data_IF_696444542161
#
_entry.id   IF_696444542161
#
_cell.length_a   1.000
_cell.length_b   1.000
_cell.length_c   1.000
_cell.angle_alpha   90.00
_cell.angle_beta   90.00
_cell.angle_gamma   90.00
#
_symmetry.space_group_name_H-M   'P 1'
#
loop_
_entity.id
_entity.type
_entity.pdbx_description
1 polymer ?
#
# COMPACT_ATOMS: atom_id res chain seq x y z
N UNK A 1 68.75 5.74 -6.41
CA UNK A 1 68.77 4.65 -6.56
C UNK A 1 67.49 4.46 -5.58
N UNK A 2 66.27 4.06 -6.68
CA UNK A 2 64.89 3.68 -6.07
C UNK A 2 64.51 4.89 -5.67
N UNK A 3 63.02 5.31 -6.30
CA UNK A 3 62.39 5.59 -6.71
C UNK A 3 61.11 4.19 -7.25
N UNK A 4 60.30 3.92 -6.73
CA UNK A 4 58.91 3.35 -7.43
C UNK A 4 58.30 2.42 -6.30
N UNK A 5 57.46 3.08 -5.74
CA UNK A 5 56.18 2.78 -5.14
C UNK A 5 55.01 2.90 -4.83
N UNK A 6 54.20 4.07 -5.86
CA UNK A 6 53.03 4.91 -6.21
C UNK A 6 52.93 4.78 -7.70
N UNK A 7 52.19 3.32 -7.52
CA UNK A 7 50.53 3.60 -8.83
C UNK A 7 50.91 1.73 -8.59
N UNK A 8 49.56 1.42 -8.51
CA UNK A 8 48.40 0.49 -8.39
C UNK A 8 47.90 0.49 -7.24
N UNK A 9 46.51 1.28 -7.82
CA UNK A 9 45.01 1.04 -6.62
C UNK A 9 43.99 2.01 -6.72
N UNK A 10 44.19 2.63 -8.44
CA UNK A 10 42.76 3.46 -8.97
C UNK A 10 42.54 3.06 -10.00
N UNK A 11 42.07 1.46 -10.50
CA UNK A 11 41.76 1.35 -11.85
C UNK A 11 40.97 -0.28 -11.42
N UNK A 12 39.43 0.15 -10.42
CA UNK A 12 38.70 -1.12 -10.59
C UNK A 12 37.07 -0.52 -10.52
N UNK A 13 36.36 0.46 -10.43
CA UNK A 13 35.13 0.93 -10.48
C UNK A 13 35.25 1.51 -11.57
N UNK A 14 34.92 1.13 -13.32
CA UNK A 14 34.55 1.56 -14.26
C UNK A 14 34.29 0.71 -15.53
N UNK A 15 34.15 -0.57 -15.22
CA UNK A 15 33.17 -1.59 -16.19
C UNK A 15 31.96 -2.21 -16.17
N UNK A 16 31.09 -1.68 -15.64
CA UNK A 16 29.92 -2.77 -15.79
C UNK A 16 28.22 -2.49 -16.40
N UNK A 17 28.51 -0.98 -17.28
CA UNK A 17 26.99 -0.49 -17.71
C UNK A 17 27.07 -0.71 -19.66
N UNK A 18 27.99 -1.83 -20.04
CA UNK A 18 27.70 -1.43 -20.99
C UNK A 18 27.72 -3.02 -22.19
N UNK A 19 27.15 -4.08 -21.55
CA UNK A 19 26.64 -5.53 -21.48
C UNK A 19 25.46 -5.45 -22.01
N UNK A 20 24.35 -4.80 -21.96
CA UNK A 20 23.28 -4.88 -22.57
C UNK A 20 22.32 -3.93 -23.49
N UNK A 21 23.02 -3.99 -24.69
CA UNK A 21 22.36 -3.60 -25.34
C UNK A 21 22.67 -3.60 -26.95
N UNK A 22 23.07 -5.29 -27.62
CA UNK A 22 23.05 -5.80 -28.50
C UNK A 22 21.99 -7.56 -28.58
N UNK A 23 20.90 -6.72 -28.88
CA UNK A 23 20.08 -8.25 -29.60
C UNK A 23 18.29 -7.33 -29.87
N UNK A 24 18.38 -6.40 -30.33
CA UNK A 24 17.20 -5.93 -31.09
C UNK A 24 17.51 -5.41 -32.26
N UNK A 25 17.84 -6.61 -33.16
CA UNK A 25 17.93 -5.89 -34.75
C UNK A 25 17.77 -7.09 -35.90
N UNK A 26 16.89 -7.10 -36.56
CA UNK A 26 16.46 -8.31 -37.46
C UNK A 26 15.35 -9.11 -37.21
N UNK A 27 14.37 -8.36 -36.85
CA UNK A 27 13.02 -9.29 -38.00
C UNK A 27 12.53 -8.35 -38.35
N UNK A 28 12.38 -7.57 -39.21
CA UNK A 28 11.59 -7.43 -41.06
C UNK A 28 10.26 -8.25 -40.80
N UNK A 29 9.48 -6.90 -40.87
CA UNK A 29 8.41 -7.20 -42.45
C UNK A 29 7.63 -8.53 -42.17
N UNK A 30 6.54 -8.16 -41.27
CA UNK A 30 4.89 -8.79 -41.59
C UNK A 30 3.92 -7.48 -41.90
N UNK A 31 3.52 -7.28 -43.18
CA UNK A 31 2.53 -6.67 -43.92
C UNK A 31 1.91 -5.65 -43.11
N UNK A 32 1.89 -4.25 -43.82
CA UNK A 32 1.14 -3.26 -43.31
C UNK A 32 0.12 -3.68 -44.79
N UNK A 33 -1.19 -4.12 -44.10
CA UNK A 33 -2.51 -4.21 -45.26
C UNK A 33 -3.28 -3.37 -44.60
N UNK A 34 -3.42 -1.90 -45.51
CA UNK A 34 -4.49 -1.33 -45.60
C UNK A 34 -5.66 -1.90 -45.18
N UNK A 35 -6.88 -1.58 -43.80
CA UNK A 35 -8.00 -1.75 -43.87
C UNK A 35 -8.90 -0.48 -43.19
N UNK A 36 -8.95 0.61 -44.27
CA UNK A 36 -9.35 1.81 -44.07
C UNK A 36 -11.13 0.88 -44.94
N UNK A 37 -12.26 1.53 -44.38
CA UNK A 37 -13.64 1.51 -45.01
C UNK A 37 -14.45 0.16 -44.16
N UNK A 38 -14.85 1.04 -42.66
CA UNK A 38 -16.28 0.74 -42.43
C UNK A 38 -16.31 1.13 -41.39
N UNK A 39 -16.25 2.52 -40.68
CA UNK A 39 -16.56 3.23 -39.76
C UNK A 39 -17.76 4.33 -39.81
N UNK A 40 -19.53 3.59 -40.16
CA UNK A 40 -20.30 3.89 -39.43
C UNK A 40 -20.70 2.52 -38.97
N UNK A 41 -21.47 2.39 -37.70
CA UNK A 41 -22.16 1.51 -36.84
C UNK A 41 -20.91 0.87 -35.83
N UNK A 42 -20.05 2.27 -35.09
CA UNK A 42 -19.82 1.38 -34.44
C UNK A 42 -21.06 1.68 -33.33
N UNK A 43 -21.97 -0.01 -32.82
CA UNK A 43 -22.71 -0.03 -31.83
C UNK A 43 -22.43 1.18 -30.73
N UNK A 44 -23.61 1.88 -30.54
CA UNK A 44 -23.00 2.37 -28.92
C UNK A 44 -23.72 1.39 -28.31
N UNK A 45 -22.26 0.64 -27.79
CA UNK A 45 -22.33 -0.02 -26.76
C UNK A 45 -22.60 0.52 -25.53
N UNK A 46 -23.98 0.17 -24.88
CA UNK A 46 -23.79 0.31 -23.55
C UNK A 46 -22.84 0.47 -22.71
N UNK A 47 -22.33 1.67 -22.36
CA UNK A 47 -20.99 1.43 -21.12
C UNK A 47 -21.76 1.38 -20.36
N UNK A 48 -21.08 -0.29 -20.25
CA UNK A 48 -21.58 -1.11 -18.78
C UNK A 48 -20.98 -0.51 -18.02
N UNK A 49 -21.46 0.74 -16.92
CA UNK A 49 -20.52 1.55 -15.84
C UNK A 49 -19.50 0.53 -15.06
N UNK A 50 -17.88 0.66 -15.09
CA UNK A 50 -17.42 -0.52 -14.71
C UNK A 50 -17.14 0.49 -13.43
N UNK A 51 -17.61 -0.11 -11.73
CA UNK A 51 -16.98 0.26 -10.98
C UNK A 51 -15.67 0.55 -10.24
N UNK A 52 -14.86 1.60 -10.20
CA UNK A 52 -13.95 2.02 -9.66
C UNK A 52 -13.84 1.38 -8.34
N UNK A 53 -11.71 1.51 -7.71
CA UNK A 53 -12.02 1.01 -6.47
C UNK A 53 -11.29 2.55 -6.08
N UNK A 54 -11.59 2.36 -4.31
CA UNK A 54 -11.14 3.07 -4.08
C UNK A 54 -10.15 2.36 -2.94
N UNK A 55 -8.61 3.55 -3.02
CA UNK A 55 -7.52 2.58 -2.22
C UNK A 55 -6.96 3.26 -1.39
N UNK A 56 -6.39 2.99 -0.20
CA UNK A 56 -5.62 3.84 0.40
C UNK A 56 -4.23 2.71 0.74
N UNK A 57 -2.88 3.30 0.46
CA UNK A 57 -2.16 2.64 0.62
C UNK A 57 -1.73 1.26 0.04
N UNK A 58 -2.62 1.32 -0.94
CA UNK A 58 -2.38 -0.13 -2.21
C UNK A 58 -3.48 -0.64 -2.14
N UNK A 59 -3.84 -0.59 -0.97
CA UNK A 59 -5.73 -1.72 -0.69
C UNK A 59 -7.08 -1.05 -0.75
N UNK A 60 -7.74 -1.79 -1.76
CA UNK A 60 -8.93 -1.66 -1.87
C UNK A 60 -10.00 -1.73 -0.43
N UNK A 61 -10.63 -0.70 -0.64
CA UNK A 61 -11.53 -0.16 0.66
C UNK A 61 -12.82 -0.85 0.42
N UNK A 62 -13.03 -0.28 -0.70
CA UNK A 62 -14.70 -0.86 -1.23
C UNK A 62 -14.27 0.03 -2.85
N UNK A 63 -15.85 -0.03 -3.61
CA UNK A 63 -15.90 0.28 -5.19
C UNK A 63 -16.93 1.16 -4.74
N UNK A 64 -16.81 2.20 -5.59
CA UNK A 64 -17.23 3.00 -5.97
C UNK A 64 -18.57 3.45 -8.00
N UNK A 65 -19.55 3.35 -8.23
CA UNK A 65 -19.99 3.44 -9.61
C UNK A 65 -20.18 5.05 -10.06
N UNK A 66 -20.60 5.13 -11.11
CA UNK A 66 -20.56 6.24 -11.67
C UNK A 66 -21.95 6.91 -11.42
N UNK A 67 -21.94 8.91 -10.85
CA UNK A 67 -22.54 9.39 -10.46
C UNK A 67 -22.97 10.41 -11.35
N UNK A 68 -23.64 11.38 -11.78
CA UNK A 68 -23.94 12.37 -12.27
C UNK A 68 -23.31 12.52 -13.17
N UNK A 69 -22.18 13.97 -13.41
CA UNK A 69 -21.85 14.24 -14.71
C UNK A 69 -20.17 13.39 -14.32
N UNK A 70 -19.80 12.86 -12.95
CA UNK A 70 -18.66 11.89 -12.62
C UNK A 70 -18.89 9.93 -12.84
N UNK A 71 -17.35 10.24 -13.64
CA UNK A 71 -17.44 8.79 -13.68
C UNK A 71 -17.01 8.13 -12.73
N UNK A 72 -17.24 6.61 -12.67
CA UNK A 72 -16.91 6.16 -11.35
C UNK A 72 -15.60 6.14 -11.10
N UNK A 73 -13.95 5.96 -11.85
CA UNK A 73 -12.60 6.47 -11.81
C UNK A 73 -12.60 8.03 -11.21
N UNK A 74 -13.20 8.89 -11.53
CA UNK A 74 -13.22 10.45 -11.36
C UNK A 74 -13.58 10.40 -10.02
N UNK A 75 -14.86 9.87 -9.32
CA UNK A 75 -15.16 10.01 -8.11
C UNK A 75 -14.09 9.39 -7.03
N UNK A 76 -13.38 7.84 -7.70
CA UNK A 76 -12.43 7.34 -7.00
C UNK A 76 -11.39 8.41 -6.53
N UNK A 77 -10.87 8.43 -7.67
CA UNK A 77 -9.48 9.51 -7.73
C UNK A 77 -9.56 10.63 -6.91
N UNK A 78 -10.68 10.99 -6.92
CA UNK A 78 -10.80 12.14 -5.30
C UNK A 78 -11.56 11.74 -4.51
N UNK A 79 -11.98 10.67 -3.94
CA UNK A 79 -11.75 9.76 -2.75
C UNK A 79 -10.30 9.86 -2.59
N UNK A 80 -9.53 9.02 -3.07
CA UNK A 80 -8.52 8.39 -3.15
C UNK A 80 -7.45 9.85 -2.57
N UNK A 81 -7.33 11.12 -3.14
CA UNK A 81 -6.65 12.06 -3.10
C UNK A 81 -6.48 12.99 -1.56
N UNK A 82 -8.28 12.78 -1.11
CA UNK A 82 -8.81 13.23 0.31
C UNK A 82 -8.05 12.37 1.33
N UNK A 83 -8.57 11.05 1.20
CA UNK A 83 -7.92 9.92 2.17
C UNK A 83 -6.09 9.89 1.85
N UNK A 84 -5.92 10.20 1.51
CA UNK A 84 -4.16 10.40 1.53
C UNK A 84 -4.21 11.63 2.40
N UNK A 85 -4.61 12.66 1.96
CA UNK A 85 -4.29 13.91 2.32
C UNK A 85 -4.50 13.71 3.87
N UNK A 86 -5.63 12.92 4.46
CA UNK A 86 -6.04 13.27 5.56
C UNK A 86 -5.44 12.05 6.51
N UNK A 87 -4.46 10.92 6.02
CA UNK A 87 -3.63 10.23 6.38
C UNK A 87 -2.27 10.72 7.06
N UNK A 88 -1.60 11.85 5.92
CA UNK A 88 -0.75 12.61 6.16
C UNK A 88 -0.65 13.30 7.87
N UNK A 89 -2.20 14.05 7.62
CA UNK A 89 -2.36 14.72 9.06
C UNK A 89 -2.27 13.76 10.32
N UNK A 90 -1.62 14.09 10.91
CA UNK A 90 -1.27 13.41 12.60
C UNK A 90 -2.31 13.37 13.91
N UNK A 91 -3.66 14.22 12.96
CA UNK A 91 -4.84 13.97 14.01
C UNK A 91 -5.89 13.39 13.53
N UNK A 92 -6.27 12.77 15.25
CA UNK A 92 -7.28 11.58 15.05
C UNK A 92 -8.19 12.09 14.17
N UNK A 93 -8.32 11.17 13.17
CA UNK A 93 -9.71 11.25 11.90
C UNK A 93 -10.80 10.85 12.24
N UNK A 94 -12.02 11.77 12.80
CA UNK A 94 -13.12 12.07 12.42
C UNK A 94 -14.46 10.90 11.26
N UNK A 95 -14.99 9.98 11.30
CA UNK A 95 -15.51 9.59 10.22
C UNK A 95 -17.31 9.38 10.74
N UNK A 96 -18.34 10.02 10.07
CA UNK A 96 -19.39 10.43 10.01
C UNK A 96 -20.49 9.81 8.66
N UNK A 97 -21.64 10.01 8.64
CA UNK A 97 -22.50 10.13 7.99
C UNK A 97 -23.26 10.86 8.44
N UNK A 98 -23.50 11.81 7.59
CA UNK A 98 -24.74 13.06 7.40
C UNK A 98 -25.69 12.87 5.63
N UNK A 99 -27.33 13.03 6.64
CA UNK A 99 -27.62 13.27 5.37
C UNK A 99 -27.78 14.54 4.71
N UNK A 100 -27.48 14.63 3.92
CA UNK A 100 -26.95 15.70 2.43
C UNK A 100 -27.99 15.85 1.57
N UNK A 101 -29.02 16.63 1.14
CA UNK A 101 -30.07 16.82 0.24
C UNK A 101 -30.63 15.27 0.03
N UNK A 102 -31.24 14.81 0.89
CA UNK A 102 -31.44 13.41 1.21
C UNK A 102 -30.82 12.13 0.91
N UNK A 103 -29.80 12.49 0.52
CA UNK A 103 -28.82 11.28 0.00
C UNK A 103 -27.37 11.12 1.03
N UNK A 104 -27.51 9.67 1.69
CA UNK A 104 -26.15 9.35 2.89
C UNK A 104 -24.64 10.10 2.26
N UNK A 105 -23.83 10.78 3.23
CA UNK A 105 -22.90 11.45 3.24
C UNK A 105 -21.85 10.94 3.91
N UNK A 106 -20.72 10.50 3.15
CA UNK A 106 -19.63 10.42 4.34
C UNK A 106 -18.88 11.61 4.21
N UNK A 107 -18.73 11.78 5.43
CA UNK A 107 -17.36 12.94 5.96
C UNK A 107 -16.33 12.58 6.92
N UNK A 108 -15.31 13.09 6.22
CA UNK A 108 -14.01 13.01 7.05
C UNK A 108 -13.58 14.10 7.52
N UNK A 109 -13.68 13.87 8.93
CA UNK A 109 -13.26 15.58 9.40
C UNK A 109 -13.81 16.93 8.86
N UNK A 110 -15.55 16.69 9.14
CA UNK A 110 -16.14 17.60 8.72
C UNK A 110 -16.22 17.84 7.19
N UNK A 111 -15.23 17.37 6.73
CA UNK A 111 -14.94 17.68 5.39
C UNK A 111 -15.61 16.48 4.28
N UNK A 112 -16.05 16.94 3.55
CA UNK A 112 -16.68 16.00 2.41
C UNK A 112 -16.01 15.15 1.64
N UNK A 113 -16.02 13.33 2.25
CA UNK A 113 -15.52 12.77 0.99
C UNK A 113 -16.10 12.39 0.23
N UNK A 114 -17.66 11.51 0.02
CA UNK A 114 -18.37 10.53 -0.31
C UNK A 114 -19.77 10.70 -0.14
N UNK A 115 -20.77 11.08 -1.23
CA UNK A 115 -22.06 10.84 -1.21
C UNK A 115 -22.13 9.47 -1.88
N UNK A 116 -23.14 8.66 -1.14
CA UNK A 116 -23.67 6.95 -1.81
C UNK A 116 -24.80 7.26 -1.94
N UNK A 117 -24.60 6.89 -3.34
CA UNK A 117 -25.72 6.29 -3.98
C UNK A 117 -26.52 5.30 -4.36
N UNK A 118 -27.85 4.94 -4.52
CA UNK A 118 -28.17 3.85 -4.78
C UNK A 118 -27.60 2.50 -5.68
N UNK A 119 -26.56 3.29 -6.66
CA UNK A 119 -26.35 2.67 -7.93
C UNK A 119 -24.58 1.74 -7.28
N UNK A 120 -24.16 2.45 -6.29
CA UNK A 120 -23.25 2.23 -5.11
C UNK A 120 -23.35 1.17 -3.83
N UNK A 121 -24.71 1.24 -3.86
CA UNK A 121 -25.22 -0.15 -3.10
C UNK A 121 -25.36 -1.24 -3.48
N UNK A 122 -25.31 -2.67 -2.89
CA UNK A 122 -25.42 -4.05 -3.69
C UNK A 122 -26.77 -4.05 -3.37
N UNK A 123 -27.40 -4.88 -4.51
CA UNK A 123 -28.87 -5.12 -4.72
C UNK A 123 -29.82 -6.16 -3.24
N UNK A 124 -30.49 -5.18 -2.78
CA UNK A 124 -31.57 -5.57 -1.46
C UNK A 124 -30.85 -4.35 -0.61
N UNK A 125 -30.05 -4.06 -0.56
CA UNK A 125 -29.19 -2.84 0.31
C UNK A 125 -29.69 -1.38 0.00
N UNK A 126 -29.77 -0.63 1.06
CA UNK A 126 -30.11 0.59 0.69
C UNK A 126 -29.01 1.74 0.56
N UNK A 127 -28.83 3.37 0.29
CA UNK A 127 -27.08 3.89 0.54
C UNK A 127 -27.28 3.78 1.46
N UNK A 128 -28.12 4.09 2.42
CA UNK A 128 -27.70 4.60 4.20
C UNK A 128 -27.03 3.27 4.75
N UNK A 129 -27.38 2.20 4.21
CA UNK A 129 -26.79 0.95 4.67
C UNK A 129 -25.64 0.72 4.73
N UNK A 130 -25.16 0.79 3.15
CA UNK A 130 -23.84 0.83 2.11
C UNK A 130 -22.87 2.15 3.03
N UNK A 131 -23.49 3.58 3.02
CA UNK A 131 -22.71 4.22 3.66
C UNK A 131 -22.30 3.89 5.28
N UNK A 132 -23.00 3.27 5.63
CA UNK A 132 -22.68 2.91 7.39
C UNK A 132 -21.86 1.54 7.32
N UNK A 133 -21.43 0.52 5.68
CA UNK A 133 -20.59 -0.19 5.95
C UNK A 133 -19.26 0.61 5.60
N UNK A 134 -19.62 1.43 4.19
CA UNK A 134 -18.30 2.05 4.23
C UNK A 134 -17.61 2.80 5.64
N UNK A 135 -18.47 3.35 6.08
CA UNK A 135 -17.83 4.26 7.02
C UNK A 135 -16.93 3.26 8.19
N UNK A 136 -17.47 1.94 8.45
CA UNK A 136 -16.87 1.10 9.48
C UNK A 136 -15.68 0.72 8.12
N UNK A 137 -15.24 0.54 6.90
CA UNK A 137 -14.00 -0.36 6.58
C UNK A 137 -13.17 1.13 6.27
N UNK A 138 -13.61 2.94 6.15
CA UNK A 138 -12.55 3.41 5.94
C UNK A 138 -12.34 3.48 7.93
N UNK A 139 -12.91 3.30 8.86
CA UNK A 139 -12.42 3.88 9.84
C UNK A 139 -11.24 2.85 10.54
N UNK A 140 -11.67 1.73 9.95
CA UNK A 140 -10.60 -0.12 10.15
C UNK A 140 -9.03 0.56 9.18
N UNK A 141 -9.33 0.96 8.09
CA UNK A 141 -8.18 1.51 6.46
C UNK A 141 -7.40 2.28 7.51
N UNK A 142 -8.12 3.59 7.89
CA UNK A 142 -7.48 4.87 8.65
C UNK A 142 -6.41 4.81 9.65
N UNK A 143 -7.22 3.88 10.66
CA UNK A 143 -6.80 3.48 11.93
C UNK A 143 -5.17 2.99 11.73
N UNK A 144 -5.71 1.66 10.73
CA UNK A 144 -4.65 0.69 10.49
C UNK A 144 -3.22 1.68 9.82
N UNK A 145 -3.76 2.46 8.71
CA UNK A 145 -2.46 3.56 8.20
C UNK A 145 -1.84 4.41 9.15
N UNK A 146 -2.22 4.97 9.90
CA UNK A 146 -2.50 5.82 10.67
C UNK A 146 -1.05 5.32 11.56
N UNK A 147 -1.57 4.05 12.19
CA UNK A 147 -0.49 3.19 13.09
C UNK A 147 0.63 2.67 12.37
N UNK A 148 0.52 2.06 11.04
CA UNK A 148 1.67 2.18 10.22
C UNK A 148 3.00 2.93 10.27
N UNK A 149 2.10 4.39 10.31
CA UNK A 149 3.06 5.89 9.55
C UNK A 149 3.53 5.77 11.31
N UNK A 150 3.24 5.65 12.38
CA UNK A 150 3.60 6.20 13.72
C UNK A 150 5.40 5.53 13.50
N UNK A 151 6.17 6.64 13.99
CA UNK A 151 7.77 6.37 14.04
C UNK A 151 7.91 5.13 15.56
N UNK A 152 7.08 5.02 16.48
CA UNK A 152 7.32 3.88 17.39
C UNK A 152 6.83 2.47 16.46
N UNK A 153 6.09 2.34 15.70
CA UNK A 153 5.94 1.33 15.19
C UNK A 153 7.08 0.37 14.01
N UNK A 154 7.56 1.97 13.57
CA UNK A 154 8.80 1.85 12.33
C UNK A 154 10.15 1.26 13.43
N UNK A 155 10.43 1.93 14.29
CA UNK A 155 11.41 1.23 15.36
C UNK A 155 11.41 0.12 15.84
N UNK A 156 9.92 -0.21 16.44
CA UNK A 156 9.87 -1.88 16.90
C UNK A 156 10.03 -2.57 15.66
N UNK A 157 9.22 -2.65 14.52
CA UNK A 157 9.84 -3.25 12.95
C UNK A 157 11.53 -3.28 12.81
N UNK A 158 12.17 -2.53 12.78
CA UNK A 158 13.23 -2.19 12.93
C UNK A 158 13.84 -3.23 14.02
N UNK A 159 14.01 -2.84 14.45
CA UNK A 159 14.53 -3.92 16.30
C UNK A 159 14.56 -5.60 15.81
N UNK A 160 13.24 -5.69 15.63
CA UNK A 160 12.53 -7.56 15.45
C UNK A 160 13.21 -7.62 13.63
N UNK A 161 13.62 -6.71 12.74
CA UNK A 161 14.39 -7.27 11.97
C UNK A 161 15.99 -7.28 11.91
N UNK A 162 16.61 -6.30 12.67
CA UNK A 162 17.79 -6.62 12.93
C UNK A 162 17.99 -7.63 13.84
N UNK A 163 17.12 -8.07 14.73
CA UNK A 163 16.84 -9.22 15.52
C UNK A 163 17.07 -10.28 14.63
N UNK A 164 16.54 -10.54 14.04
CA UNK A 164 16.21 -11.75 13.04
C UNK A 164 17.70 -11.79 12.53
N UNK A 165 18.30 -11.16 12.00
CA UNK A 165 19.47 -10.89 11.40
C UNK A 165 20.73 -11.62 12.13
N UNK A 166 20.80 -10.63 13.30
CA UNK A 166 21.60 -10.94 14.39
C UNK A 166 21.69 -12.35 14.59
N UNK A 167 20.51 -12.76 15.40
CA UNK A 167 20.01 -14.75 15.04
C UNK A 167 20.38 -15.25 13.94
N UNK A 168 20.30 -15.25 12.77
CA UNK A 168 20.84 -16.11 11.63
C UNK A 168 22.33 -15.41 11.67
N UNK A 169 22.99 -14.77 11.97
CA UNK A 169 24.61 -14.28 11.57
C UNK A 169 25.17 -15.27 12.60
N UNK A 170 24.64 -15.19 14.13
CA UNK A 170 24.82 -15.97 15.26
C UNK A 170 24.73 -17.74 14.60
N UNK A 171 23.32 -17.80 14.18
CA UNK A 171 23.53 -19.49 13.93
C UNK A 171 24.71 -19.76 13.02
N UNK A 172 24.74 -18.96 11.87
CA UNK A 172 25.66 -19.45 10.68
C UNK A 172 27.07 -19.10 11.14
N UNK A 173 28.01 -18.27 12.40
CA UNK A 173 28.87 -18.56 12.84
C UNK A 173 29.16 -19.74 13.44
N UNK A 174 28.08 -20.02 14.38
CA UNK A 174 28.39 -20.93 15.49
C UNK A 174 28.19 -22.30 14.86
N UNK A 175 27.39 -22.35 13.66
CA UNK A 175 27.33 -23.89 13.11
C UNK A 175 29.03 -23.96 12.41
N UNK A 176 29.35 -23.17 11.74
CA UNK A 176 30.68 -23.14 10.79
C UNK A 176 31.34 -23.34 11.95
N UNK A 177 31.67 -22.34 13.39
CA UNK A 177 32.59 -23.26 14.50
C UNK A 177 32.18 -24.28 15.07
N UNK A 178 31.45 -24.82 15.00
CA UNK A 178 31.07 -26.02 15.52
C UNK A 178 31.53 -27.11 14.62
N UNK A 179 31.36 -26.90 13.47
CA UNK A 179 31.40 -28.04 12.07
C UNK A 179 33.21 -27.64 12.18
N UNK A 180 33.69 -27.30 12.37
CA UNK A 180 35.46 -26.57 12.53
C UNK A 180 36.13 -27.30 13.34
N UNK A 181 35.59 -27.16 14.65
CA UNK A 181 35.88 -27.64 15.79
C UNK A 181 35.55 -29.68 16.23
N UNK A 182 34.35 -29.52 16.44
CA UNK A 182 33.60 -31.22 16.58
C UNK A 182 33.80 -31.80 15.54
N UNK A 183 32.95 -31.32 14.37
CA UNK A 183 32.91 -32.95 13.17
C UNK A 183 34.26 -32.86 12.31
N UNK A 184 34.95 -31.94 12.24
CA UNK A 184 36.57 -32.43 11.64
C UNK A 184 37.33 -32.98 12.07
N UNK A 185 37.61 -33.25 13.28
CA UNK A 185 38.51 -33.91 14.25
C UNK A 185 37.66 -35.59 14.21
N UNK A 186 36.46 -35.27 14.71
CA UNK A 186 36.09 -37.08 14.79
C UNK A 186 35.80 -37.90 12.91
N UNK A 187 35.95 -36.93 12.02
CA UNK A 187 35.95 -37.43 10.42
C UNK A 187 37.04 -38.06 10.41
N UNK A 188 38.14 -37.30 10.78
CA UNK A 188 39.13 -37.34 10.62
C UNK A 188 39.79 -38.63 10.65
N UNK A 189 39.15 -39.32 12.60
CA UNK A 189 39.46 -40.12 13.09
C UNK A 189 39.11 -41.52 12.19
N UNK A 190 37.55 -41.58 11.54
CA UNK A 190 36.92 -42.42 11.19
C UNK A 190 37.29 -42.58 9.58
N UNK A 191 37.47 -41.48 8.93
CA UNK A 191 38.03 -41.92 7.41
C UNK A 191 39.29 -42.75 7.39
N UNK A 192 39.90 -43.47 6.93
CA UNK A 192 40.94 -44.47 6.69
C UNK A 192 41.80 -42.82 6.08
N UNK A 193 42.77 -43.08 6.96
CA UNK A 193 44.14 -42.49 5.84
C UNK A 193 44.77 -42.72 4.78
N UNK A 194 44.28 -42.76 3.98
CA UNK A 194 44.68 -43.13 2.10
C UNK A 194 46.41 -43.59 2.24
N UNK A 195 47.04 -44.68 3.18
CA UNK A 195 48.14 -44.57 2.46
C UNK A 195 48.82 -44.60 1.25
N UNK A 196 49.69 -43.77 1.62
CA UNK A 196 50.66 -42.96 0.23
C UNK A 196 50.94 -44.45 -0.57
N UNK A 197 50.60 -44.93 -1.43
CA UNK A 197 50.83 -45.71 -2.12
C UNK A 197 50.49 -45.16 -3.49
N UNK A 198 51.19 -45.23 -4.21
CA UNK A 198 51.29 -44.22 -5.50
C UNK A 198 50.57 -44.06 -6.86
N UNK A 199 50.08 -42.70 -7.60
CA UNK A 199 49.47 -42.52 -8.53
C UNK A 199 48.08 -42.64 -8.88
N UNK A 200 46.94 -42.23 -7.79
CA UNK A 200 45.70 -41.81 -7.94
C UNK A 200 45.49 -40.30 -7.58
N UNK A 201 45.11 -39.47 -8.91
CA UNK A 201 44.99 -38.65 -8.69
C UNK A 201 43.25 -38.30 -8.54
N UNK A 202 42.77 -38.84 -7.42
CA UNK A 202 41.26 -38.87 -7.00
C UNK A 202 40.55 -38.20 -5.44
N UNK A 203 41.65 -37.65 -4.67
CA UNK A 203 41.07 -36.82 -3.54
C UNK A 203 40.33 -35.42 -3.74
N UNK A 204 41.10 -35.20 -5.09
CA UNK A 204 40.57 -33.90 -5.08
C UNK A 204 38.88 -33.51 -5.60
N UNK A 205 38.41 -34.82 -6.08
CA UNK A 205 37.07 -34.66 -7.20
C UNK A 205 35.74 -34.79 -5.74
N UNK A 206 36.55 -35.84 -4.69
CA UNK A 206 35.77 -36.29 -3.54
C UNK A 206 34.96 -35.16 -2.66
N UNK A 207 36.34 -34.27 -2.74
CA UNK A 207 36.20 -32.74 -1.30
C UNK A 207 35.33 -32.01 -2.64
N UNK A 208 35.78 -31.94 -3.60
CA UNK A 208 34.35 -31.05 -4.31
C UNK A 208 33.33 -31.83 -4.31
N UNK A 209 33.08 -33.10 -4.15
CA UNK A 209 31.74 -33.84 -4.21
C UNK A 209 31.04 -33.69 -3.12
N UNK A 210 31.06 -33.59 -1.87
CA UNK A 210 31.24 -33.68 -0.41
C UNK A 210 30.86 -32.26 -0.26
N UNK A 211 31.49 -31.15 -0.53
CA UNK A 211 31.28 -30.32 -0.58
C UNK A 211 30.21 -29.62 -1.47
N UNK A 212 30.22 -29.80 -2.85
CA UNK A 212 28.52 -29.72 -3.37
C UNK A 212 27.45 -30.57 -3.05
N UNK A 213 27.50 -31.83 -2.33
CA UNK A 213 26.23 -32.55 -1.41
C UNK A 213 26.24 -31.55 -0.25
N UNK A 214 26.88 -31.25 0.41
CA UNK A 214 27.34 -30.13 1.65
C UNK A 214 26.34 -28.74 1.18
N UNK A 215 26.66 -28.00 -0.23
CA UNK A 215 25.85 -27.34 -0.53
C UNK A 215 24.50 -27.66 -1.54
N UNK A 216 24.32 -28.72 -1.75
CA UNK A 216 22.74 -29.12 -1.92
C UNK A 216 22.43 -29.32 -0.75
N UNK A 217 22.54 -30.15 -0.14
CA UNK A 217 21.92 -30.04 1.48
C UNK A 217 21.38 -29.23 1.98
N UNK A 218 22.11 -27.64 1.87
CA UNK A 218 22.04 -26.23 2.52
C UNK A 218 20.68 -26.01 1.46
N UNK A 219 21.08 -25.96 0.02
CA UNK A 219 19.73 -25.67 -0.94
C UNK A 219 18.68 -26.70 -0.48
N UNK A 220 18.47 -28.11 0.08
CA UNK A 220 17.59 -28.94 0.30
C UNK A 220 16.78 -28.45 1.90
N UNK A 221 17.81 -28.01 2.62
CA UNK A 221 17.47 -27.55 4.03
C UNK A 221 17.08 -25.66 3.72
N UNK A 222 17.19 -24.87 3.04
CA UNK A 222 17.18 -24.02 2.50
C UNK A 222 15.72 -23.45 1.72
N UNK A 223 14.96 -24.55 1.34
CA UNK A 223 13.83 -24.83 1.02
C UNK A 223 13.02 -25.97 1.68
N UNK A 224 12.23 -25.26 3.34
CA UNK A 224 10.85 -25.49 3.57
C UNK A 224 11.63 -26.72 4.79
N UNK A 225 11.82 -25.75 5.80
CA UNK A 225 11.99 -25.81 7.24
C UNK A 225 9.89 -26.63 7.41
N UNK A 226 10.03 -27.97 8.21
CA UNK A 226 8.40 -28.26 8.60
C UNK A 226 8.37 -28.05 9.58
N UNK A 227 9.03 -26.97 10.32
CA UNK A 227 8.55 -26.20 11.80
C UNK A 227 8.50 -24.85 11.75
N UNK A 228 8.90 -24.71 10.66
CA UNK A 228 8.21 -22.97 10.15
C UNK A 228 6.59 -22.74 9.84
N UNK A 229 6.23 -23.61 9.36
CA UNK A 229 4.71 -23.72 9.43
C UNK A 229 4.26 -23.23 10.70
N UNK A 230 4.46 -23.06 12.33
CA UNK A 230 4.02 -22.06 13.29
C UNK A 230 4.43 -20.87 13.65
N UNK A 231 6.20 -20.60 12.64
CA UNK A 231 6.36 -19.27 13.15
C UNK A 231 5.73 -18.37 11.88
N UNK A 232 6.07 -19.26 11.00
CA UNK A 232 5.43 -18.53 9.38
C UNK A 232 3.83 -18.30 9.47
N UNK A 233 3.55 -19.84 10.15
CA UNK A 233 1.89 -19.22 10.24
C UNK A 233 1.70 -18.11 11.35
N UNK A 234 2.44 -17.68 11.98
CA UNK A 234 2.37 -16.91 13.37
C UNK A 234 2.64 -15.56 12.73
N UNK A 235 3.98 -15.25 12.31
CA UNK A 235 4.41 -14.88 11.25
C UNK A 235 3.52 -14.17 10.23
N UNK A 236 3.19 -14.94 9.09
CA UNK A 236 2.07 -15.08 8.31
C UNK A 236 0.68 -14.79 8.55
N UNK A 237 0.28 -15.19 10.21
CA UNK A 237 -1.08 -14.56 11.27
C UNK A 237 -0.75 -12.55 11.19
N UNK A 238 0.20 -12.44 11.53
CA UNK A 238 0.69 -10.65 11.51
C UNK A 238 0.81 -10.13 10.17
N UNK A 239 1.30 -11.49 8.92
CA UNK A 239 1.50 -10.41 7.88
C UNK A 239 0.35 -10.56 6.91
N UNK A 240 -0.21 -11.49 7.09
CA UNK A 240 -1.64 -11.89 6.40
C UNK A 240 -2.95 -11.19 7.33
N UNK A 241 -2.33 -10.50 8.43
CA UNK A 241 -3.49 -9.43 8.80
C UNK A 241 -3.19 -7.85 8.01
N UNK A 242 -2.01 -8.10 7.06
CA UNK A 242 -1.86 -6.93 5.98
C UNK A 242 -2.52 -7.43 4.96
N UNK A 243 -3.40 -7.46 4.21
CA UNK A 243 -4.00 -7.13 3.34
C UNK A 243 -2.60 -7.59 2.25
N UNK A 244 -2.96 -9.11 1.52
CA UNK A 244 -2.19 -9.47 0.29
C UNK A 244 -2.80 -8.60 -0.91
N UNK A 245 -1.65 -7.75 -1.37
CA UNK A 245 -1.89 -6.84 -2.50
C UNK A 245 -1.82 -7.96 -3.99
N UNK A 246 -3.11 -8.52 -3.93
CA UNK A 246 -3.03 -9.68 -5.33
C UNK A 246 -3.23 -8.36 -6.04
N UNK A 247 -2.03 -8.31 -7.15
CA UNK A 247 -2.09 -7.64 -8.59
C UNK A 247 -2.98 -6.96 -8.93
N UNK A 248 -2.99 -5.79 -9.30
CA UNK A 248 -2.97 -4.63 -10.51
C UNK A 248 -1.61 -4.73 -11.40
N UNK A 249 -1.53 -5.80 -12.42
CA UNK A 249 -1.23 -6.03 -13.63
C UNK A 249 -1.94 -4.74 -14.48
N UNK A 250 -2.05 -3.45 -14.25
CA UNK A 250 -3.18 -2.41 -15.14
C UNK A 250 -2.13 -1.78 -16.22
N UNK A 251 -2.45 -2.46 -17.04
CA UNK A 251 -1.73 -1.70 -18.40
C UNK A 251 -2.56 -0.33 -18.30
N UNK A 252 -1.37 0.41 -18.06
CA UNK A 252 -1.98 1.91 -18.09
C UNK A 252 -1.74 2.23 -19.96
N UNK A 253 -3.17 1.87 -20.80
CA UNK A 253 -3.36 2.74 -21.89
C UNK A 253 -2.84 4.04 -21.91
N UNK A 254 -1.70 4.81 -21.90
CA UNK A 254 -1.09 6.24 -21.87
C UNK A 254 -2.58 6.81 -23.16
N UNK A 255 -2.93 8.12 -22.36
CA UNK A 255 -4.15 8.44 -23.02
C UNK A 255 -3.40 9.42 -24.25
N UNK A 256 -4.01 8.65 -25.58
CA UNK A 256 -3.42 9.34 -26.86
C UNK A 256 -4.23 10.54 -26.67
N UNK A 257 -2.97 11.42 -26.61
CA UNK A 257 -3.08 13.27 -27.03
C UNK A 257 -3.52 13.41 -27.90
N UNK A 258 -5.14 13.64 -27.74
CA UNK A 258 -5.86 14.00 -29.30
C UNK A 258 -5.40 15.67 -29.30
N UNK A 259 -4.29 16.22 -29.94
CA UNK A 259 -4.03 17.48 -30.21
C UNK A 259 -4.53 17.94 -31.56
N UNK A 260 -5.49 18.93 -30.96
CA UNK A 260 -6.72 19.75 -31.25
C UNK A 260 -5.92 21.22 -31.67
N UNK A 261 -5.21 20.62 -32.84
CA UNK A 261 -4.70 22.42 -33.75
C UNK A 261 -6.76 22.89 -33.86
N UNK A 262 -6.46 24.12 -33.61
CA UNK A 262 -7.12 25.18 -34.40
C UNK A 262 -7.16 26.22 -33.39
N UNK A 263 -6.81 27.63 -34.00
CA UNK A 263 -7.10 29.27 -33.92
C UNK A 263 -7.23 29.62 -32.69
N UNK A 264 -6.09 30.54 -32.59
CA UNK A 264 -6.40 31.66 -31.43
C UNK A 264 -5.80 32.99 -31.29
N UNK A 265 -5.21 33.55 -32.06
CA UNK A 265 -4.51 34.65 -31.85
C UNK A 265 -4.65 35.44 -31.12
N UNK A 266 -3.45 36.43 -30.75
CA UNK A 266 -4.27 38.08 -29.82
C UNK A 266 -4.04 37.55 -28.55
N UNK A 267 -2.22 37.71 -27.86
CA UNK A 267 -2.34 38.85 -27.27
C UNK A 267 -0.43 38.95 -26.86
N UNK A 268 -0.16 40.40 -28.22
CA UNK A 268 1.17 40.01 -27.47
C UNK A 268 1.99 41.32 -26.90
N UNK A 269 2.41 41.36 -25.84
CA UNK A 269 2.77 42.57 -25.16
C UNK A 269 3.65 41.91 -23.98
N UNK A 270 5.06 41.31 -24.05
CA UNK A 270 5.91 42.43 -23.62
C UNK A 270 6.00 42.74 -22.22
N UNK A 271 6.71 42.38 -21.52
CA UNK A 271 8.08 43.38 -20.46
C UNK A 271 8.76 42.77 -19.94
N UNK A 272 10.40 42.28 -20.17
CA UNK A 272 11.21 42.87 -19.53
C UNK A 272 11.54 41.96 -17.98
N UNK A 273 12.65 40.66 -17.91
CA UNK A 273 13.96 41.32 -17.50
C UNK A 273 14.10 42.03 -16.46
N UNK A 274 14.72 41.14 -15.72
CA UNK A 274 15.23 41.85 -14.36
C UNK A 274 15.95 40.18 -13.67
N UNK A 275 17.03 39.19 -13.46
CA UNK A 275 18.21 39.87 -12.96
C UNK A 275 18.56 40.60 -11.90
N UNK A 276 18.65 39.13 -11.25
CA UNK A 276 19.56 39.73 -9.94
C UNK A 276 19.67 38.22 -8.92
N UNK A 277 20.99 37.46 -9.20
CA UNK A 277 21.54 36.47 -7.88
C UNK A 277 22.10 37.70 -6.88
N UNK A 278 21.38 37.52 -5.75
CA UNK A 278 21.69 37.71 -4.12
C UNK A 278 22.16 36.59 -3.25
N UNK A 279 23.20 35.65 -3.23
CA UNK A 279 23.78 35.37 -2.61
C UNK A 279 24.07 36.15 -0.83
N UNK A 280 23.96 35.70 -0.12
CA UNK A 280 23.75 36.33 0.99
C UNK A 280 24.08 35.08 2.33
N UNK A 281 25.67 34.14 2.29
CA UNK A 281 25.92 33.37 3.63
C UNK A 281 25.01 34.31 4.85
N UNK A 282 24.95 33.58 5.69
CA UNK A 282 24.51 34.15 6.95
C UNK A 282 25.13 33.18 8.12
N UNK A 283 25.80 33.24 8.91
CA UNK A 283 26.46 32.07 9.81
C UNK A 283 25.59 31.76 10.59
N UNK A 284 25.44 30.49 10.83
CA UNK A 284 24.20 29.66 12.27
C UNK A 284 25.10 30.49 13.36
N UNK A 285 24.11 30.71 14.20
CA UNK A 285 24.38 30.44 16.16
C UNK A 285 23.79 29.04 16.66
N UNK A 286 24.66 28.02 17.10
CA UNK A 286 24.65 27.44 17.96
C UNK A 286 23.73 27.74 19.01
N UNK A 287 22.15 27.71 19.57
CA UNK A 287 21.74 27.96 21.01
C UNK A 287 21.23 26.65 21.46
N UNK A 288 21.51 25.77 21.97
CA UNK A 288 21.32 25.02 22.96
C UNK A 288 20.21 25.22 23.80
N UNK A 289 18.92 25.31 23.31
CA UNK A 289 17.86 25.61 23.73
C UNK A 289 17.31 23.95 24.87
N UNK A 290 17.64 24.53 26.10
CA UNK A 290 16.99 23.45 26.70
C UNK A 290 15.21 23.72 26.88
N UNK A 291 14.88 22.72 26.39
CA UNK A 291 13.82 22.12 26.54
C UNK A 291 13.42 21.67 27.64
N UNK A 292 13.10 22.60 28.74
CA UNK A 292 11.89 22.19 29.93
C UNK A 292 10.65 21.20 29.83
N UNK A 293 10.94 20.26 29.16
CA UNK A 293 9.30 19.30 29.38
C UNK A 293 8.29 19.92 30.80
N UNK A 294 7.55 20.91 30.54
CA UNK A 294 6.83 20.77 31.79
C UNK A 294 5.86 19.77 31.49
N UNK A 295 5.70 18.59 32.52
CA UNK A 295 4.87 17.90 32.36
C UNK A 295 3.46 18.11 32.48
N UNK A 296 3.29 18.17 31.43
CA UNK A 296 1.27 18.48 31.49
C UNK A 296 0.75 17.34 32.26
N UNK A 297 0.30 17.01 33.18
CA UNK A 297 -0.55 16.14 33.94
C UNK A 297 -1.95 16.47 33.16
N UNK A 298 -2.58 15.47 32.78
CA UNK A 298 -3.73 15.47 32.40
C UNK A 298 -4.77 15.98 33.66
N UNK A 299 -5.80 16.61 33.18
CA UNK A 299 -7.01 17.13 34.08
C UNK A 299 -7.61 15.84 34.88
N UNK A 300 -8.01 15.83 36.20
CA UNK A 300 -8.28 14.26 36.98
C UNK A 300 -9.96 14.49 35.90
N UNK A 301 -10.35 13.29 35.92
CA UNK A 301 -11.31 12.71 35.35
C UNK A 301 -12.48 13.37 36.47
N UNK A 302 -13.20 14.07 35.84
CA UNK A 302 -14.19 14.69 36.04
C UNK A 302 -15.23 13.43 37.01
N UNK A 303 -16.02 14.05 38.16
CA UNK A 303 -16.83 12.97 39.12
C UNK A 303 -17.87 12.93 38.18
N UNK A 304 -18.72 11.80 38.50
CA UNK A 304 -19.88 11.21 37.16
C UNK A 304 -21.31 11.99 37.96
N UNK A 305 -21.44 13.15 37.01
CA UNK A 305 -22.80 14.04 36.97
C UNK A 305 -23.86 13.13 37.80
N UNK A 306 -23.92 12.84 38.65
CA UNK A 306 -25.04 12.34 39.08
C UNK A 306 -26.45 12.68 38.12
N UNK A 307 -26.87 10.98 37.77
CA UNK A 307 -27.99 11.03 37.24
C UNK A 307 -29.90 11.59 37.06
N UNK A 308 -29.80 12.79 36.97
CA UNK A 308 -31.34 13.37 37.32
C UNK A 308 -32.38 12.42 37.26
N UNK A 309 -33.05 11.55 38.18
CA UNK A 309 -34.03 10.61 38.35
C UNK A 309 -35.30 11.48 37.79
N UNK A 310 -35.94 10.45 36.74
CA UNK A 310 -37.51 10.54 36.59
C UNK A 310 -37.73 11.87 36.16
N UNK A 311 -38.30 12.17 34.98
CA UNK A 311 -39.21 12.73 34.26
C UNK A 311 -40.10 11.51 33.89
N UNK A 312 -41.66 11.95 34.45
CA UNK A 312 -42.46 10.92 34.63
C UNK A 312 -43.23 10.61 32.66
N UNK A 313 -43.88 9.87 32.51
CA UNK A 313 -44.37 9.29 31.27
C UNK A 313 -45.67 10.01 30.75
N UNK A 314 -45.92 11.05 30.11
CA UNK A 314 -46.57 11.56 29.64
C UNK A 314 -47.42 10.72 28.99
N UNK A 315 -48.99 10.71 29.56
CA UNK A 315 -50.40 10.74 29.24
C UNK A 315 -50.70 10.90 27.80
N UNK A 316 -51.07 9.60 27.09
CA UNK A 316 -51.50 10.47 25.90
C UNK A 316 -53.16 10.59 25.87
N UNK A 317 -53.16 11.64 25.26
CA UNK A 317 -54.89 12.14 25.16
C UNK A 317 -55.42 11.01 24.27
N UNK A 318 -56.91 10.74 24.86
CA UNK A 318 -57.88 10.12 23.79
C UNK A 318 -58.20 11.53 22.96
N UNK A 319 -58.31 11.53 21.74
CA UNK A 319 -58.64 11.99 20.91
C UNK A 319 -59.75 11.28 19.98
N UNK A 320 -61.16 11.24 20.47
CA UNK A 320 -62.06 11.04 20.05
C UNK A 320 -62.89 11.22 18.58
N UNK A 321 -62.25 9.98 17.73
CA UNK A 321 -62.88 10.37 16.32
C UNK A 321 -64.30 9.99 15.96
N UNK A 322 -64.84 11.19 15.86
CA UNK A 322 -66.41 11.22 15.33
C UNK A 322 -66.81 10.31 13.87
N UNK A 323 -67.61 9.03 14.46
CA UNK A 323 -67.92 8.61 13.53
C UNK A 323 -69.57 9.30 12.52
N UNK A 324 -69.25 9.52 11.34
CA UNK A 324 -70.40 10.60 10.78
C UNK A 324 -70.35 9.45 9.59
N UNK A 325 -71.62 8.89 10.05
CA UNK A 325 -72.37 7.87 8.35
C UNK A 325 -72.34 8.81 7.35
N UNK A 326 -72.13 8.30 6.16
CA UNK A 326 -73.29 8.89 4.77
C UNK A 326 -73.87 7.64 4.37
N UNK A 327 -74.91 7.47 4.43
CA UNK A 327 -75.90 6.55 3.66
C UNK A 327 -76.22 6.94 2.12
N UNK A 328 -76.16 6.70 0.93
CA UNK A 328 -76.75 6.55 -0.01
C UNK A 328 -76.53 6.83 -1.48
N UNK A 329 -77.08 6.70 -2.80
CA UNK A 329 -77.86 5.78 -2.60
C UNK A 329 -77.71 4.49 -4.07
N UNK A 330 -78.75 3.58 -4.42
CA UNK A 330 -79.23 2.91 -5.07
C UNK A 330 -79.34 3.72 -6.55
N UNK A 331 -78.98 2.91 -7.31
CA UNK A 331 -79.19 3.58 -9.39
C UNK A 331 -79.29 2.11 -9.72
N UNK A 332 -80.24 1.43 -9.73
CA UNK A 332 -80.86 0.31 -10.94
C UNK A 332 -81.45 1.02 -12.45
N UNK A 333 -80.79 0.69 -13.33
CA UNK A 333 -81.03 0.13 -14.71
C UNK A 333 -80.58 -1.49 -15.38
#
# INVERSE_FOLDING_TARGET
>A
MASGAERLGRRFIDNSSTFFCGLADSASRWHCVNFDVNFLLTPAIAQKDIPASVVLDGREIFQISSSGEYTAQERAELVNSLLQEAVQERQPIQIEVEQRNGLPTVLLNDRHLVTVTERDAPPGSTADEQARVWVRRLRTAVQQAQQQRTVEFLQWAGVIALGVVAIACLLHWGLGQFWQRSLRPSLAAILPRPEADEDTEHPQALNILLGLLLALSRLIKDGVIPEVPIFIAKAMEIFSSVPEQSHCGQDVGLPRVVSSDDNGSFFRRSIMAGSSPILRKLPMPILARRISVALVTPPPPEPPTARNPARPPHKPAAAAFHRSGHAGPRGSV
#
